data_IF_790768251484
#
_entry.id   IF_790768251484
#
_cell.length_a   1.000
_cell.length_b   1.000
_cell.length_c   1.000
_cell.angle_alpha   90.00
_cell.angle_beta   90.00
_cell.angle_gamma   90.00
#
_symmetry.space_group_name_H-M   'P 1'
#
loop_
_entity.id
_entity.type
_entity.pdbx_description
1 polymer ?
#
# COMPACT_ATOMS: atom_id res chain seq x y z
N UNK A 1 -39.34 -21.17 57.72
CA UNK A 1 -39.05 -20.63 58.96
C UNK A 1 -37.47 -20.57 59.40
N UNK A 2 -36.59 -19.58 58.91
CA UNK A 2 -35.12 -20.07 58.99
C UNK A 2 -34.92 -20.15 60.83
N UNK A 3 -34.29 -20.52 61.15
CA UNK A 3 -32.52 -19.64 61.54
C UNK A 3 -32.33 -21.09 62.44
N UNK A 4 -30.42 -21.03 62.75
CA UNK A 4 -29.12 -20.23 62.16
C UNK A 4 -28.56 -21.07 62.36
N UNK A 5 -27.55 -22.15 62.21
CA UNK A 5 -26.30 -22.63 62.25
C UNK A 5 -24.76 -21.85 62.26
N UNK A 6 -23.76 -21.94 63.95
CA UNK A 6 -22.97 -21.62 64.18
C UNK A 6 -22.34 -22.55 63.25
N UNK A 7 -20.97 -21.98 62.81
CA UNK A 7 -19.36 -21.86 63.20
C UNK A 7 -18.58 -21.24 63.21
N UNK A 8 -17.86 -21.32 64.44
CA UNK A 8 -16.44 -21.06 64.75
C UNK A 8 -15.24 -21.85 63.85
N UNK A 9 -14.74 -21.68 62.63
CA UNK A 9 -13.77 -22.46 62.03
C UNK A 9 -12.73 -21.36 61.26
N UNK A 10 -11.45 -21.75 62.20
CA UNK A 10 -10.00 -20.88 61.58
C UNK A 10 -9.44 -21.63 60.46
N UNK A 11 -8.42 -21.56 59.89
CA UNK A 11 -7.73 -20.77 59.45
C UNK A 11 -7.75 -20.78 57.80
N UNK A 12 -7.92 -19.55 57.27
CA UNK A 12 -8.42 -19.02 55.90
C UNK A 12 -7.24 -18.35 55.03
N UNK A 13 -6.51 -19.27 54.21
CA UNK A 13 -5.20 -18.41 53.23
C UNK A 13 -5.80 -17.26 53.20
N UNK A 14 -4.61 -16.77 53.44
CA UNK A 14 -4.59 -15.09 52.73
C UNK A 14 -4.44 -15.73 50.99
N UNK A 15 -5.16 -15.21 50.53
CA UNK A 15 -5.61 -15.64 48.57
C UNK A 15 -4.85 -14.10 48.45
N UNK A 16 -3.39 -14.34 47.74
CA UNK A 16 -2.70 -13.25 46.71
C UNK A 16 -3.24 -13.39 45.89
N UNK A 17 -4.25 -13.44 45.35
CA UNK A 17 -4.95 -12.47 43.99
C UNK A 17 -3.83 -11.89 43.17
N UNK A 18 -3.27 -11.93 42.75
CA UNK A 18 -2.53 -11.51 41.83
C UNK A 18 -3.37 -11.39 40.44
N UNK A 19 -3.41 -10.12 40.43
CA UNK A 19 -4.16 -9.87 39.11
C UNK A 19 -3.16 -10.28 37.64
N UNK A 20 -3.04 -11.46 37.58
CA UNK A 20 -2.42 -11.49 36.33
C UNK A 20 -2.78 -11.09 34.95
N UNK A 21 -2.56 -10.08 34.63
CA UNK A 21 -2.36 -9.00 33.47
C UNK A 21 -1.77 -10.11 32.76
N UNK A 22 -2.99 -11.32 31.89
CA UNK A 22 -2.74 -11.68 30.62
C UNK A 22 -1.82 -10.88 29.53
N UNK A 23 -0.75 -10.74 29.59
CA UNK A 23 -0.30 -9.99 28.03
C UNK A 23 -0.60 -11.12 27.32
N UNK A 24 -1.31 -10.12 26.21
CA UNK A 24 -1.34 -11.12 25.01
C UNK A 24 -0.80 -11.70 24.41
N UNK A 25 -0.58 -12.99 23.82
CA UNK A 25 0.83 -13.58 23.02
C UNK A 25 1.63 -13.08 22.12
N UNK A 26 0.20 -11.96 21.72
CA UNK A 26 1.07 -10.92 20.71
C UNK A 26 2.09 -10.16 20.76
N UNK A 27 2.07 -9.50 21.99
CA UNK A 27 2.96 -8.95 22.98
C UNK A 27 4.08 -9.42 23.35
N UNK A 28 4.04 -10.85 24.04
CA UNK A 28 4.84 -11.29 23.72
C UNK A 28 5.72 -11.90 22.77
N UNK A 29 5.47 -12.12 21.37
CA UNK A 29 5.99 -12.08 20.38
C UNK A 29 6.91 -11.22 19.75
N UNK A 30 6.54 -9.96 20.44
CA UNK A 30 6.88 -8.69 19.75
C UNK A 30 6.19 -8.31 18.20
N UNK A 31 4.78 -8.72 18.01
CA UNK A 31 3.76 -8.82 16.79
C UNK A 31 3.13 -7.97 16.79
N UNK A 32 2.36 -7.23 18.27
CA UNK A 32 2.00 -5.87 18.32
C UNK A 32 2.72 -4.56 17.94
N UNK A 33 2.24 -4.11 16.82
CA UNK A 33 2.98 -2.49 16.78
C UNK A 33 3.05 -2.56 15.63
N UNK A 34 3.15 -3.27 14.33
CA UNK A 34 2.82 -2.59 12.78
C UNK A 34 1.32 -2.13 12.58
N UNK A 35 0.27 -2.03 14.01
CA UNK A 35 -0.58 -1.04 13.77
C UNK A 35 0.64 -0.01 13.53
N UNK A 36 1.30 -0.04 12.23
CA UNK A 36 1.29 1.18 11.45
C UNK A 36 -0.59 2.17 11.78
N UNK A 37 -0.61 2.67 12.89
CA UNK A 37 -1.77 3.82 12.78
C UNK A 37 -0.97 4.97 12.02
N UNK A 38 -1.16 4.91 11.06
CA UNK A 38 -0.93 5.33 9.74
C UNK A 38 -1.79 6.60 9.69
N UNK A 39 -0.85 7.56 10.27
CA UNK A 39 -0.79 8.44 10.12
C UNK A 39 -1.10 9.25 8.62
N UNK A 40 -2.12 9.55 7.92
CA UNK A 40 -2.28 9.25 6.39
C UNK A 40 -0.70 10.50 6.03
N UNK A 41 -0.69 10.14 5.22
CA UNK A 41 0.70 11.27 4.49
C UNK A 41 0.04 12.22 3.78
N UNK A 42 0.21 13.38 4.54
CA UNK A 42 -0.43 14.79 4.13
C UNK A 42 -0.14 14.91 2.76
N UNK A 43 0.87 14.48 1.85
CA UNK A 43 1.22 14.92 0.69
C UNK A 43 -0.01 14.07 0.04
N UNK A 44 -0.42 12.37 0.19
CA UNK A 44 -1.07 11.56 -0.57
C UNK A 44 -2.46 11.87 -0.33
N UNK A 45 -2.84 12.51 0.87
CA UNK A 45 -4.07 13.18 0.83
C UNK A 45 -5.08 14.47 0.09
N UNK A 46 -3.86 15.01 -0.35
CA UNK A 46 -4.10 16.13 -0.91
C UNK A 46 -3.78 16.17 -2.35
N UNK A 47 -3.22 15.04 -2.54
CA UNK A 47 -3.19 14.34 -4.22
C UNK A 47 -4.55 13.52 -4.66
N UNK A 48 -4.86 12.88 -3.60
CA UNK A 48 -6.15 12.33 -3.24
C UNK A 48 -7.10 13.18 -3.47
N UNK A 49 -7.33 14.18 -2.99
CA UNK A 49 -8.55 15.04 -2.98
C UNK A 49 -8.69 15.87 -4.41
N UNK A 50 -7.14 16.17 -4.47
CA UNK A 50 -7.52 17.01 -5.67
C UNK A 50 -7.94 15.73 -7.20
N UNK A 51 -7.29 14.60 -7.32
CA UNK A 51 -7.73 13.42 -8.13
C UNK A 51 -8.80 12.84 -8.50
N UNK A 52 -9.69 13.04 -7.06
CA UNK A 52 -10.98 12.76 -7.23
C UNK A 52 -11.76 13.62 -7.75
N UNK A 53 -11.30 15.22 -7.49
CA UNK A 53 -11.86 16.98 -7.95
C UNK A 53 -11.70 16.91 -9.36
N UNK A 54 -10.67 16.18 -9.65
CA UNK A 54 -10.23 16.13 -11.27
C UNK A 54 -11.14 15.27 -11.61
N UNK A 55 -11.44 13.73 -11.35
CA UNK A 55 -11.96 12.83 -11.91
C UNK A 55 -13.96 13.31 -11.62
N UNK A 56 -14.09 13.94 -10.88
CA UNK A 56 -15.50 14.02 -10.83
C UNK A 56 -15.72 15.71 -11.83
N UNK A 57 -14.61 15.86 -12.42
CA UNK A 57 -14.97 17.01 -13.52
C UNK A 57 -14.78 16.39 -15.18
N UNK A 58 -13.97 15.07 -15.11
CA UNK A 58 -13.34 14.72 -16.11
C UNK A 58 -14.16 13.77 -16.23
N UNK A 59 -13.73 13.18 -17.94
CA UNK A 59 -14.20 11.81 -18.36
C UNK A 59 -12.76 10.83 -17.58
N UNK A 60 -12.38 10.24 -16.71
CA UNK A 60 -11.38 9.51 -16.74
C UNK A 60 -11.10 7.91 -17.81
N UNK A 61 -9.83 7.78 -17.94
CA UNK A 61 -9.33 7.47 -18.92
C UNK A 61 -7.81 6.72 -18.93
N UNK A 62 -7.25 5.87 -19.36
CA UNK A 62 -6.22 5.42 -18.73
C UNK A 62 -5.06 6.66 -19.03
N UNK A 63 -5.23 7.70 -20.57
CA UNK A 63 -4.24 8.20 -21.33
C UNK A 63 -4.84 9.57 -20.68
N UNK A 64 -5.67 9.82 -19.69
CA UNK A 64 -5.97 11.48 -19.24
C UNK A 64 -5.44 10.85 -17.89
N UNK A 65 -5.21 9.95 -16.99
CA UNK A 65 -4.66 9.90 -16.20
C UNK A 65 -3.41 9.98 -15.63
N UNK A 66 -3.09 9.07 -17.34
CA UNK A 66 -1.29 9.47 -16.77
C UNK A 66 -0.74 10.54 -17.29
N UNK A 67 -1.18 11.53 -17.99
CA UNK A 67 -1.63 12.89 -18.30
C UNK A 67 -1.24 13.43 -17.03
N UNK A 68 -2.58 13.40 -16.28
CA UNK A 68 -3.20 14.30 -14.88
C UNK A 68 -1.90 13.97 -14.30
N UNK A 69 -0.97 12.72 -13.79
CA UNK A 69 0.10 12.68 -12.56
C UNK A 69 1.15 13.33 -13.26
N UNK A 70 1.27 13.44 -14.42
CA UNK A 70 2.40 14.02 -15.32
C UNK A 70 2.35 15.31 -15.27
N UNK A 71 1.59 16.06 -15.39
CA UNK A 71 1.01 17.40 -14.84
C UNK A 71 0.89 18.32 -13.27
N UNK A 72 0.32 17.01 -12.54
CA UNK A 72 0.11 17.51 -11.11
C UNK A 72 1.55 17.89 -10.52
N UNK A 73 1.26 18.93 -10.01
CA UNK A 73 2.19 19.51 -8.87
C UNK A 73 1.67 19.45 -8.10
N UNK A 74 2.77 19.61 -6.56
CA UNK A 74 2.31 19.47 -5.69
C UNK A 74 2.35 20.90 -5.15
N UNK A 75 2.42 21.01 -3.49
CA UNK A 75 2.50 22.62 -3.12
C UNK A 75 3.81 23.29 -3.33
N UNK A 76 4.86 22.77 -3.34
CA UNK A 76 6.03 22.90 -3.67
C UNK A 76 6.53 23.37 -4.64
N UNK A 77 5.52 23.23 -6.28
CA UNK A 77 5.59 23.15 -7.61
C UNK A 77 6.31 22.24 -8.41
N UNK A 78 6.62 21.24 -7.64
CA UNK A 78 7.56 19.89 -7.79
C UNK A 78 6.51 18.66 -8.49
N UNK A 79 7.00 18.31 -9.54
CA UNK A 79 6.52 17.33 -9.88
C UNK A 79 6.36 15.40 -9.44
N UNK A 80 5.68 14.82 -8.77
CA UNK A 80 6.09 14.33 -7.32
C UNK A 80 6.47 12.93 -8.54
N UNK A 81 5.19 12.68 -9.36
CA UNK A 81 5.01 11.24 -10.47
C UNK A 81 5.54 11.10 -11.97
N UNK A 82 6.79 12.33 -11.90
CA UNK A 82 7.31 12.18 -12.76
C UNK A 82 8.02 10.79 -13.81
N UNK A 83 8.30 9.89 -12.33
CA UNK A 83 8.64 8.59 -12.98
C UNK A 83 7.61 7.79 -12.86
N UNK A 84 7.62 6.18 -13.87
CA UNK A 84 6.42 5.36 -14.09
C UNK A 84 6.38 4.63 -12.67
N UNK A 85 7.65 4.69 -11.82
CA UNK A 85 7.58 3.90 -10.70
C UNK A 85 6.52 4.63 -9.55
N UNK A 86 7.09 6.28 -9.67
CA UNK A 86 5.70 7.02 -8.76
C UNK A 86 4.43 7.11 -9.08
N UNK A 87 4.26 6.88 -10.55
CA UNK A 87 2.73 6.74 -10.93
C UNK A 87 2.14 5.29 -10.78
N UNK A 88 2.68 4.49 -10.48
CA UNK A 88 2.40 3.27 -9.97
C UNK A 88 2.24 3.07 -8.57
N UNK A 89 2.79 3.79 -7.80
CA UNK A 89 2.73 3.74 -6.44
C UNK A 89 1.87 4.33 -6.13
N UNK A 90 1.47 5.62 -6.72
CA UNK A 90 0.66 6.85 -6.19
C UNK A 90 -0.83 6.02 -6.83
N UNK A 91 -0.81 5.25 -7.93
CA UNK A 91 -2.21 4.81 -8.51
C UNK A 91 -2.43 3.73 -7.71
N UNK A 92 -1.61 2.86 -7.18
CA UNK A 92 -1.82 1.83 -6.26
C UNK A 92 -2.58 2.46 -4.84
N UNK A 93 -2.22 3.40 -4.49
CA UNK A 93 -2.68 3.64 -3.05
C UNK A 93 -3.84 4.55 -3.38
N UNK A 94 -4.16 5.11 -4.66
CA UNK A 94 -5.55 5.54 -4.89
C UNK A 94 -6.57 3.88 -4.80
N UNK A 95 -6.10 3.30 -5.35
CA UNK A 95 -6.97 1.94 -5.28
C UNK A 95 -7.05 2.22 -4.40
N UNK A 96 -6.11 1.87 -3.38
CA UNK A 96 -6.46 1.11 -1.46
C UNK A 96 -7.44 2.43 -1.20
N UNK A 97 -7.35 3.60 -1.34
CA UNK A 97 -8.04 4.30 -0.50
C UNK A 97 -9.34 4.32 -1.64
N UNK A 98 -9.68 3.99 -2.36
CA UNK A 98 -11.29 3.73 -2.59
C UNK A 98 -11.89 2.73 -2.66
N UNK A 99 -11.02 1.75 -2.21
CA UNK A 99 -11.47 -0.04 -1.69
C UNK A 99 -11.78 0.74 -0.44
N UNK A 100 -11.24 1.17 0.36
CA UNK A 100 -11.73 1.30 1.97
C UNK A 100 -12.96 2.39 1.61
N UNK A 101 -12.87 3.23 0.85
CA UNK A 101 -14.64 3.80 0.56
C UNK A 101 -15.35 2.98 -0.24
N UNK A 102 -15.60 1.61 -0.34
CA UNK A 102 -16.59 0.98 -1.59
C UNK A 102 -16.60 1.40 -2.76
N UNK A 103 -15.53 2.08 -3.14
CA UNK A 103 -15.68 2.39 -4.63
C UNK A 103 -15.38 1.40 -6.12
N UNK A 104 -15.35 0.43 -5.77
CA UNK A 104 -14.41 -0.57 -6.35
C UNK A 104 -15.34 -0.63 -7.61
N UNK A 105 -16.45 -0.58 -7.81
CA UNK A 105 -17.78 -1.18 -8.42
C UNK A 105 -17.72 0.50 -9.50
N UNK A 106 -17.28 1.42 -9.04
CA UNK A 106 -17.29 2.76 -9.83
C UNK A 106 -16.22 2.52 -11.24
N UNK A 107 -17.10 3.70 -11.79
CA UNK A 107 -16.37 3.89 -13.64
C UNK A 107 -15.00 4.13 -13.06
N UNK A 108 -14.58 5.20 -12.42
CA UNK A 108 -13.48 6.03 -11.53
C UNK A 108 -12.32 4.82 -11.51
N UNK A 109 -12.67 3.89 -10.54
CA UNK A 109 -11.88 3.11 -9.42
C UNK A 109 -11.50 1.94 -11.56
N UNK A 110 -12.74 1.40 -11.84
CA UNK A 110 -12.52 0.66 -12.94
C UNK A 110 -11.44 1.41 -14.15
N UNK A 111 -11.46 2.52 -14.38
CA UNK A 111 -10.33 3.14 -15.20
C UNK A 111 -8.94 3.59 -14.21
N UNK A 112 -9.43 3.71 -13.30
CA UNK A 112 -7.78 3.90 -12.37
C UNK A 112 -6.86 2.93 -12.74
N UNK A 113 -7.48 1.53 -12.08
CA UNK A 113 -6.76 0.29 -12.12
C UNK A 113 -6.48 0.26 -13.88
N UNK A 114 -6.94 0.39 -14.72
CA UNK A 114 -6.98 0.01 -16.24
C UNK A 114 -5.57 1.39 -16.82
N UNK A 115 -5.30 2.30 -15.81
CA UNK A 115 -4.45 3.10 -16.26
C UNK A 115 -2.98 2.61 -15.67
N UNK A 116 -3.21 2.35 -14.12
CA UNK A 116 -2.54 1.25 -13.28
C UNK A 116 -1.91 0.16 -14.08
N UNK A 117 -2.23 -0.94 -14.86
CA UNK A 117 -2.09 -1.79 -15.41
C UNK A 117 -1.25 -1.18 -16.96
N UNK A 118 -1.95 -0.50 -17.77
CA UNK A 118 -1.25 0.21 -18.83
C UNK A 118 0.74 0.57 -18.26
N UNK A 119 0.47 1.42 -17.27
CA UNK A 119 1.32 2.37 -17.12
C UNK A 119 2.55 0.97 -16.87
N UNK A 120 2.17 -0.42 -16.14
CA UNK A 120 3.01 -1.35 -15.56
C UNK A 120 3.04 -1.95 -16.81
N UNK A 121 2.60 -2.65 -17.93
CA UNK A 121 2.84 -3.30 -18.75
C UNK A 121 3.91 -1.93 -19.69
N UNK A 122 3.57 -0.42 -19.91
CA UNK A 122 4.48 0.39 -20.53
C UNK A 122 6.01 -0.27 -19.72
N UNK A 123 6.16 0.17 -18.53
CA UNK A 123 7.29 -0.01 -17.77
C UNK A 123 8.28 -1.58 -18.44
N UNK A 124 7.29 -2.69 -18.10
CA UNK A 124 7.82 -3.93 -18.17
C UNK A 124 8.01 -3.93 -19.99
N UNK A 125 8.03 -3.99 -21.09
CA UNK A 125 8.08 -3.35 -22.30
C UNK A 125 8.75 -2.80 -22.41
N UNK A 126 9.57 -1.65 -22.16
CA UNK A 126 10.85 -0.93 -21.79
C UNK A 126 11.80 -1.53 -21.57
N UNK A 127 11.49 -2.29 -20.10
CA UNK A 127 12.81 -3.14 -19.54
C UNK A 127 13.19 -4.32 -20.52
N UNK A 128 12.27 -4.92 -21.36
CA UNK A 128 12.92 -6.13 -21.75
C UNK A 128 13.49 -5.17 -23.06
N UNK A 129 12.81 -4.13 -23.89
CA UNK A 129 13.48 -3.89 -24.67
C UNK A 129 15.30 -3.54 -24.43
N UNK A 130 15.25 -2.81 -23.19
CA UNK A 130 16.66 -2.26 -22.49
C UNK A 130 17.27 -3.24 -22.41
N UNK A 131 16.96 -4.47 -21.89
CA UNK A 131 17.91 -5.98 -22.08
C UNK A 131 18.05 -6.71 -23.30
N UNK A 132 17.43 -6.42 -24.46
CA UNK A 132 17.63 -7.19 -25.32
C UNK A 132 18.77 -6.49 -26.37
N UNK A 133 18.24 -4.97 -25.82
CA UNK A 133 19.73 -4.16 -26.74
C UNK A 133 20.54 -4.00 -26.14
N UNK A 134 20.98 -3.84 -24.43
CA UNK A 134 22.20 -3.96 -23.86
C UNK A 134 22.39 -5.34 -23.39
N UNK A 135 22.21 -5.98 -23.63
CA UNK A 135 22.64 -7.75 -23.62
C UNK A 135 23.86 -7.93 -24.94
N UNK A 136 25.03 -7.64 -24.60
CA UNK A 136 25.77 -8.18 -25.48
C UNK A 136 25.43 -9.46 -25.82
N UNK A 137 24.94 -9.91 -27.12
CA UNK A 137 25.04 -11.47 -27.23
C UNK A 137 26.13 -12.23 -26.87
N UNK A 138 25.82 -13.21 -26.21
CA UNK A 138 26.22 -14.10 -25.37
C UNK A 138 27.49 -14.94 -26.41
N UNK A 139 27.46 -14.41 -27.93
CA UNK A 139 28.01 -14.49 -28.87
C UNK A 139 29.24 -13.74 -29.12
N UNK A 140 29.98 -12.88 -27.74
CA UNK A 140 31.05 -12.08 -27.76
C UNK A 140 31.94 -13.26 -26.85
N UNK A 141 31.65 -14.19 -26.09
CA UNK A 141 32.51 -15.26 -25.80
C UNK A 141 33.11 -16.24 -26.99
N UNK A 142 32.46 -16.32 -28.07
CA UNK A 142 32.65 -17.50 -29.07
C UNK A 142 33.31 -16.23 -30.22
N UNK A 143 33.91 -15.08 -29.72
CA UNK A 143 34.94 -14.62 -30.74
C UNK A 143 36.31 -14.99 -29.76
N UNK A 144 36.63 -15.51 -29.24
CA UNK A 144 38.17 -16.21 -28.75
C UNK A 144 38.45 -17.33 -30.02
N UNK A 145 37.51 -18.24 -30.84
CA UNK A 145 37.39 -19.32 -31.62
C UNK A 145 37.58 -18.99 -33.13
N UNK A 146 36.98 -17.76 -33.22
CA UNK A 146 37.14 -16.74 -34.63
C UNK A 146 38.60 -17.42 -35.35
N UNK A 147 38.89 -18.31 -36.05
CA UNK A 147 39.95 -17.99 -36.98
C UNK A 147 39.59 -17.34 -37.94
N UNK A 148 39.88 -16.29 -38.36
CA UNK A 148 40.05 -15.42 -39.41
C UNK A 148 41.47 -15.96 -40.31
#
# INVERSE_FOLDING_TARGET
MNIDNYPLAGPGQASHRGTETTVPLDQRMGLQGAETSSRPDPEFERFYDAFMKWIASATPSPGNIQRYLKQYDNAGGELPFKTTQKQMDALTQVLVRMKEQGLEDSEAYKETRSALVSISSTNMFFKEFMQDVFKPSEDEDSRENSSW
#
